data_IF_785743262962
#
_entry.id   IF_785743262962
#
_cell.length_a   1.000
_cell.length_b   1.000
_cell.length_c   1.000
_cell.angle_alpha   90.00
_cell.angle_beta   90.00
_cell.angle_gamma   90.00
#
_symmetry.space_group_name_H-M   'P 1'
#
loop_
_entity.id
_entity.type
_entity.pdbx_description
1 polymer ?
#
# COMPACT_ATOMS: atom_id res chain seq x y z
N UNK A 1 16.57 0.22 -27.82
CA UNK A 1 15.63 0.94 -27.52
C UNK A 1 16.50 2.41 -27.47
N UNK A 2 15.30 3.20 -28.27
CA UNK A 2 15.28 5.05 -28.15
C UNK A 2 15.15 5.32 -26.55
N UNK A 3 15.95 6.72 -26.27
CA UNK A 3 15.61 7.15 -25.29
C UNK A 3 14.08 7.64 -25.32
N UNK A 4 13.61 8.48 -26.31
CA UNK A 4 11.97 8.36 -26.46
C UNK A 4 11.38 7.96 -25.96
N UNK A 5 11.67 6.81 -26.54
CA UNK A 5 10.85 5.19 -26.50
C UNK A 5 10.56 5.00 -24.34
N UNK A 6 11.94 5.14 -24.11
CA UNK A 6 11.96 4.71 -22.38
C UNK A 6 11.33 5.87 -21.76
N UNK A 7 11.70 7.34 -22.06
CA UNK A 7 10.76 7.92 -21.17
C UNK A 7 9.54 7.83 -21.36
N UNK A 8 8.62 7.41 -22.52
CA UNK A 8 7.44 7.69 -23.21
C UNK A 8 6.49 5.86 -21.58
N UNK A 9 7.65 5.19 -21.97
CA UNK A 9 7.60 4.08 -21.32
C UNK A 9 7.27 4.30 -19.67
N UNK A 10 8.40 4.79 -19.37
CA UNK A 10 8.35 4.91 -17.78
C UNK A 10 7.18 6.40 -17.19
N UNK A 11 7.26 7.14 -18.44
CA UNK A 11 5.51 8.36 -17.88
C UNK A 11 4.80 7.33 -17.81
N UNK A 12 4.44 6.85 -18.77
CA UNK A 12 2.68 5.78 -18.77
C UNK A 12 2.87 4.89 -17.52
N UNK A 13 4.09 3.95 -17.38
CA UNK A 13 4.47 3.35 -15.52
C UNK A 13 3.74 4.09 -14.50
N UNK A 14 4.07 5.36 -14.23
CA UNK A 14 4.41 6.43 -13.51
C UNK A 14 2.79 6.86 -13.64
N UNK A 15 2.00 7.27 -14.26
CA UNK A 15 0.64 7.88 -14.54
C UNK A 15 0.03 6.76 -14.40
N UNK A 16 0.08 5.39 -14.83
CA UNK A 16 -0.86 3.88 -14.70
C UNK A 16 -0.54 3.77 -12.65
N UNK A 17 0.86 4.11 -12.50
CA UNK A 17 1.24 3.44 -11.02
C UNK A 17 0.03 4.94 -10.21
N UNK A 18 0.36 6.39 -10.33
CA UNK A 18 -0.16 7.34 -9.54
C UNK A 18 -2.26 7.22 -9.62
N UNK A 19 -2.66 6.81 -10.89
CA UNK A 19 -4.28 6.66 -11.17
C UNK A 19 -4.59 5.14 -10.31
N UNK A 20 -3.71 4.34 -10.04
CA UNK A 20 -4.31 2.76 -9.14
C UNK A 20 -3.73 3.31 -8.00
N UNK A 21 -3.04 3.85 -7.38
CA UNK A 21 -2.55 4.73 -6.00
C UNK A 21 -4.18 5.33 -5.43
N UNK A 22 -4.53 6.55 -6.36
CA UNK A 22 -5.77 7.35 -6.15
C UNK A 22 -6.53 6.36 -6.23
N UNK A 23 -6.95 5.39 -7.27
CA UNK A 23 -8.51 4.68 -7.56
C UNK A 23 -8.56 3.87 -6.00
N UNK A 24 -7.28 3.28 -5.71
CA UNK A 24 -7.46 2.25 -4.57
C UNK A 24 -7.86 3.63 -3.31
N UNK A 25 -7.16 4.41 -3.00
CA UNK A 25 -7.56 5.67 -1.53
C UNK A 25 -9.30 5.63 -2.00
N UNK A 26 -10.12 6.15 -2.96
CA UNK A 26 -11.17 6.56 -3.47
C UNK A 26 -12.32 5.55 -3.50
N UNK A 27 -11.89 4.12 -3.64
CA UNK A 27 -12.55 3.44 -4.54
C UNK A 27 -12.43 1.91 -3.51
N UNK A 28 -11.33 1.46 -3.81
CA UNK A 28 -11.02 0.23 -3.67
C UNK A 28 -11.38 -0.14 -2.16
N UNK A 29 -10.37 0.63 -1.38
CA UNK A 29 -10.13 0.40 0.44
C UNK A 29 -11.79 -0.02 0.71
N UNK A 30 -12.35 1.13 1.04
CA UNK A 30 -13.85 0.55 1.68
C UNK A 30 -14.20 -1.01 0.80
N UNK A 31 -14.24 -1.52 -0.26
CA UNK A 31 -14.78 -1.98 -1.00
C UNK A 31 -13.85 -3.19 -0.41
N UNK A 32 -12.64 -3.42 -0.34
CA UNK A 32 -11.78 -4.33 0.15
C UNK A 32 -12.16 -5.04 1.85
N UNK A 33 -12.17 -3.82 2.51
CA UNK A 33 -12.89 -4.05 4.07
C UNK A 33 -13.98 -4.43 4.01
N UNK A 34 -14.85 -3.82 2.94
CA UNK A 34 -15.91 -5.06 3.33
C UNK A 34 -16.45 -6.29 2.69
N UNK A 35 -15.44 -6.53 2.09
CA UNK A 35 -15.33 -7.65 1.37
C UNK A 35 -14.94 -7.97 2.25
N UNK A 36 -13.62 -7.93 2.80
CA UNK A 36 -12.87 -8.93 3.85
C UNK A 36 -14.05 -8.88 5.07
N UNK A 37 -14.33 -7.92 5.47
CA UNK A 37 -16.03 -8.09 6.62
C UNK A 37 -16.79 -9.32 5.90
N UNK A 38 -17.38 -9.12 4.81
CA UNK A 38 -18.53 -9.98 4.83
C UNK A 38 -17.69 -12.05 5.14
N UNK A 39 -16.38 -11.80 4.45
CA UNK A 39 -15.98 -13.53 4.54
C UNK A 39 -15.43 -13.62 6.18
N UNK A 40 -15.17 -12.69 6.89
CA UNK A 40 -14.60 -13.12 8.14
C UNK A 40 -16.15 -12.82 9.09
N UNK A 41 -16.98 -12.19 8.54
CA UNK A 41 -18.37 -12.16 9.68
C UNK A 41 -18.28 -11.08 10.35
N UNK A 42 -17.29 -9.82 9.81
CA UNK A 42 -17.38 -9.03 11.29
C UNK A 42 -17.05 -7.47 10.78
N UNK A 43 -17.05 -6.53 11.48
CA UNK A 43 -16.88 -5.04 10.81
C UNK A 43 -15.37 -4.84 10.24
N UNK A 44 -14.81 -4.14 9.30
CA UNK A 44 -13.35 -4.28 9.05
C UNK A 44 -13.22 -2.78 8.90
N UNK A 45 -12.90 -2.18 9.97
CA UNK A 45 -12.67 -0.47 9.96
C UNK A 45 -11.42 -0.15 10.07
N UNK A 46 -10.69 1.03 9.70
CA UNK A 46 -9.61 1.96 10.27
C UNK A 46 -9.84 1.83 11.94
N UNK A 47 -8.50 1.85 12.22
CA UNK A 47 -8.40 1.70 14.29
C UNK A 47 -6.91 2.21 14.60
N UNK A 48 -6.57 2.86 15.52
CA UNK A 48 -5.66 2.85 16.13
C UNK A 48 -5.03 1.62 16.26
N UNK A 49 -3.93 1.30 16.06
CA UNK A 49 -3.38 0.19 16.93
C UNK A 49 -2.13 0.59 17.85
N UNK A 50 -2.41 0.07 18.94
CA UNK A 50 -0.82 0.61 19.94
C UNK A 50 0.30 -0.05 19.46
N UNK A 51 1.35 0.18 19.46
CA UNK A 51 2.55 0.18 19.01
C UNK A 51 3.23 -0.83 19.68
N UNK A 52 2.72 -0.97 21.01
CA UNK A 52 2.83 -2.26 21.71
C UNK A 52 3.29 -3.72 21.45
N UNK A 53 2.25 -3.74 20.02
CA UNK A 53 2.57 -5.16 19.85
C UNK A 53 3.06 -5.00 18.04
N UNK A 54 3.78 -3.95 17.90
CA UNK A 54 4.26 -3.61 16.51
C UNK A 54 5.60 -3.77 16.63
N UNK A 55 6.32 -5.19 17.16
CA UNK A 55 7.68 -5.04 17.68
C UNK A 55 8.95 -4.58 16.19
N UNK A 56 8.86 -3.81 15.19
CA UNK A 56 9.60 -3.53 14.19
C UNK A 56 9.71 -1.59 14.04
N UNK A 57 9.09 -1.46 14.63
CA UNK A 57 9.37 0.54 14.46
C UNK A 57 9.55 1.42 15.49
N UNK A 58 10.87 1.81 15.20
CA UNK A 58 11.09 2.81 16.34
C UNK A 58 10.68 4.08 17.22
N UNK A 59 10.85 4.29 18.42
CA UNK A 59 10.22 5.00 19.12
C UNK A 59 9.30 6.37 19.14
N UNK A 60 8.26 6.13 17.81
CA UNK A 60 7.51 7.23 18.06
C UNK A 60 5.83 7.06 18.30
N UNK A 61 6.08 7.74 19.70
CA UNK A 61 4.26 7.70 20.06
C UNK A 61 3.26 8.27 18.93
N UNK A 62 3.14 8.04 18.22
CA UNK A 62 1.95 8.16 17.43
C UNK A 62 1.47 7.04 16.93
N UNK A 63 0.09 6.98 16.73
CA UNK A 63 -0.64 5.44 16.33
C UNK A 63 -0.73 5.57 15.82
N UNK A 64 -0.01 4.07 14.90
CA UNK A 64 -0.32 3.94 13.78
C UNK A 64 -1.74 3.77 13.40
N UNK A 65 -2.25 3.63 12.15
CA UNK A 65 -3.67 3.34 11.53
C UNK A 65 -4.04 2.11 10.80
N UNK A 66 -4.45 1.46 11.46
CA UNK A 66 -4.23 -0.08 10.46
C UNK A 66 -5.92 -0.66 10.48
N UNK A 67 -5.88 -1.78 9.72
CA UNK A 67 -7.48 -2.36 9.13
C UNK A 67 -7.54 -3.14 10.53
N UNK A 68 -8.69 -3.20 11.24
CA UNK A 68 -9.00 -3.30 12.25
C UNK A 68 -10.47 -4.40 12.46
N UNK A 69 -10.71 -5.78 12.83
CA UNK A 69 -11.97 -6.06 12.64
C UNK A 69 -12.66 -6.32 14.39
N UNK A 70 -13.61 -5.63 14.28
CA UNK A 70 -14.58 -5.30 15.89
C UNK A 70 -15.41 -6.84 15.55
N UNK A 71 -14.44 -7.65 16.38
CA UNK A 71 -14.92 -9.23 16.59
C UNK A 71 -15.66 -9.45 18.09
N UNK A 72 -16.97 -9.46 18.10
CA UNK A 72 -17.86 -9.89 18.80
C UNK A 72 -17.32 -11.72 19.16
N UNK A 73 -16.89 -12.59 19.89
CA UNK A 73 -16.77 -14.13 20.16
C UNK A 73 -15.78 -14.01 21.30
N UNK A 74 -15.47 -15.88 21.18
CA UNK A 74 -14.37 -16.46 21.56
C UNK A 74 -13.20 -15.62 21.26
N UNK A 75 -12.30 -15.92 22.34
CA UNK A 75 -10.66 -14.99 22.43
C UNK A 75 -9.92 -15.62 20.55
N UNK A 76 -9.89 -17.03 20.79
CA UNK A 76 -9.25 -17.50 19.86
C UNK A 76 -9.36 -17.13 17.91
N UNK A 77 -11.38 -16.82 18.01
CA UNK A 77 -11.72 -16.73 16.69
C UNK A 77 -11.05 -14.84 16.70
N UNK A 78 -10.73 -14.31 17.65
CA UNK A 78 -10.51 -12.67 16.89
C UNK A 78 -9.76 -12.54 16.78
N UNK A 79 -8.57 -13.55 17.59
CA UNK A 79 -7.23 -13.34 17.13
C UNK A 79 -6.54 -13.95 15.49
N UNK A 80 -7.52 -14.83 15.68
CA UNK A 80 -7.95 -15.35 14.05
C UNK A 80 -7.82 -14.26 13.17
N UNK A 81 -9.16 -13.80 13.24
CA UNK A 81 -9.55 -12.48 12.73
C UNK A 81 -8.89 -11.27 13.00
N UNK A 82 -7.91 -11.08 13.65
CA UNK A 82 -7.30 -10.12 13.76
C UNK A 82 -6.13 -10.33 13.16
N UNK A 83 -5.64 -11.74 12.70
CA UNK A 83 -4.12 -11.76 12.32
C UNK A 83 -4.50 -11.76 10.57
N UNK A 84 -5.74 -11.80 10.54
CA UNK A 84 -6.31 -12.01 8.87
C UNK A 84 -6.19 -10.38 8.22
N UNK A 85 -7.00 -10.23 8.97
CA UNK A 85 -6.95 -8.86 8.50
C UNK A 85 -5.76 -7.93 8.31
N UNK A 86 -4.84 -8.11 9.51
CA UNK A 86 -3.32 -7.48 9.27
C UNK A 86 -2.48 -8.14 8.16
N UNK A 87 -2.83 -9.52 8.35
CA UNK A 87 -2.01 -10.21 6.92
C UNK A 87 -2.59 -9.19 5.43
N UNK A 88 -3.80 -9.25 5.21
CA UNK A 88 -4.82 -8.86 4.08
C UNK A 88 -4.05 -7.06 4.26
N UNK A 89 -4.14 -6.58 5.07
CA UNK A 89 -3.72 -4.81 4.78
C UNK A 89 -2.35 -4.85 4.60
N UNK A 90 -1.15 -5.95 5.10
CA UNK A 90 0.16 -5.61 4.40
C UNK A 90 -0.24 -6.38 3.31
N UNK A 91 -0.91 -7.15 2.85
CA UNK A 91 -0.84 -7.71 1.54
C UNK A 91 -1.22 -6.30 0.22
N UNK A 92 -1.69 -5.51 0.77
CA UNK A 92 -2.58 -4.79 0.15
C UNK A 92 -1.36 -3.30 -0.08
N UNK A 93 -0.95 -2.81 1.04
CA UNK A 93 0.44 -2.10 1.47
C UNK A 93 2.21 -2.62 0.90
N UNK A 94 2.02 -3.83 0.52
CA UNK A 94 3.18 -4.12 -0.38
C UNK A 94 2.73 -4.67 -1.72
N UNK A 95 1.65 -4.88 -2.09
CA UNK A 95 1.17 -4.87 -3.53
C UNK A 95 0.85 -3.53 -4.43
N UNK A 96 0.97 -2.56 -3.05
CA UNK A 96 0.29 -1.07 -3.77
C UNK A 96 1.14 0.00 -3.69
N UNK A 97 2.28 -0.50 -2.75
CA UNK A 97 3.26 0.48 -2.39
C UNK A 97 4.53 0.15 -2.84
N UNK A 98 4.74 -1.17 -2.75
CA UNK A 98 5.89 -1.83 -2.80
C UNK A 98 6.26 -2.27 -3.93
N UNK A 99 5.53 -3.23 -4.88
CA UNK A 99 5.53 -3.97 -6.06
C UNK A 99 5.62 -3.03 -7.60
N UNK A 100 4.88 -1.89 -7.68
CA UNK A 100 4.68 -0.79 -8.37
C UNK A 100 5.95 -0.19 -9.04
N UNK A 101 7.04 0.24 -7.79
CA UNK A 101 8.33 0.60 -8.19
C UNK A 101 9.12 -0.44 -8.52
N UNK A 102 8.99 -1.69 -7.68
CA UNK A 102 10.37 -2.13 -7.87
C UNK A 102 10.07 -3.07 -9.34
N UNK A 103 8.73 -3.24 -9.77
CA UNK A 103 8.62 -3.70 -10.86
C UNK A 103 9.10 -2.52 -11.79
N UNK A 104 9.05 -1.14 -11.92
CA UNK A 104 9.28 -0.44 -12.92
C UNK A 104 10.89 -0.31 -12.94
N UNK A 105 11.91 -0.14 -12.04
CA UNK A 105 12.88 -0.42 -11.57
C UNK A 105 13.49 -1.43 -12.43
N UNK A 106 13.08 -2.62 -11.86
CA UNK A 106 13.62 -4.01 -12.66
C UNK A 106 13.54 -4.18 -13.95
N UNK A 107 12.40 -4.17 -14.71
CA UNK A 107 11.48 -3.81 -16.46
C UNK A 107 12.05 -2.87 -16.44
N UNK A 108 13.15 -1.76 -15.84
CA UNK A 108 13.89 -0.74 -16.81
C UNK A 108 15.51 -1.22 -16.92
N UNK A 109 15.95 -1.66 -15.87
CA UNK A 109 17.02 -2.88 -15.74
C UNK A 109 17.07 -4.07 -16.78
N UNK A 110 16.03 -4.85 -16.59
CA UNK A 110 15.83 -5.78 -17.30
C UNK A 110 16.06 -5.33 -19.06
N UNK A 111 15.52 -4.21 -19.58
CA UNK A 111 15.48 -3.59 -20.80
C UNK A 111 16.50 -2.19 -20.94
N UNK A 112 17.73 -2.86 -20.23
CA UNK A 112 18.70 -1.84 -20.78
C UNK A 112 18.32 -0.25 -20.43
N UNK A 113 17.77 -0.05 -20.03
CA UNK A 113 16.92 1.85 -19.78
C UNK A 113 18.35 2.41 -19.75
N UNK A 114 18.21 3.73 -20.49
CA UNK A 114 19.28 4.18 -20.42
C UNK A 114 19.81 4.95 -18.43
N UNK A 115 20.73 5.32 -17.87
CA UNK A 115 20.69 5.29 -16.40
C UNK A 115 19.95 6.60 -16.07
N UNK A 116 20.12 7.95 -16.74
CA UNK A 116 19.28 9.04 -16.30
C UNK A 116 17.81 9.21 -16.57
N UNK A 117 17.83 8.10 -17.12
CA UNK A 117 15.41 7.93 -17.24
C UNK A 117 15.26 7.13 -15.75
N UNK A 118 16.25 5.84 -15.43
CA UNK A 118 15.86 5.03 -14.44
C UNK A 118 16.35 6.28 -13.20
N UNK A 119 17.13 6.99 -12.97
CA UNK A 119 17.18 8.36 -12.00
C UNK A 119 16.34 9.32 -12.10
N UNK A 120 15.66 9.74 -13.10
CA UNK A 120 14.68 10.98 -13.42
C UNK A 120 13.19 10.01 -13.12
N UNK A 121 13.11 8.43 -13.09
CA UNK A 121 11.68 8.00 -12.31
C UNK A 121 11.77 7.74 -11.56
N UNK A 122 12.59 7.69 -10.18
CA UNK A 122 12.82 7.56 -9.15
C UNK A 122 12.63 8.70 -8.35
N UNK A 123 12.45 9.82 -8.48
CA UNK A 123 12.19 11.41 -7.86
C UNK A 123 10.36 11.13 -7.88
N UNK A 124 9.80 10.59 -9.02
CA UNK A 124 8.49 10.57 -9.15
C UNK A 124 8.01 9.41 -8.73
N UNK A 125 8.35 7.99 -8.22
CA UNK A 125 8.27 7.08 -7.98
C UNK A 125 8.55 7.76 -6.55
N UNK A 126 9.50 7.81 -6.09
CA UNK A 126 9.22 8.57 -4.33
C UNK A 126 8.16 9.11 -3.77
N UNK A 127 7.90 9.95 -4.86
CA UNK A 127 7.14 11.43 -4.42
C UNK A 127 6.01 10.63 -4.69
N UNK A 128 5.26 9.35 -5.64
CA UNK A 128 3.52 8.95 -5.65
C UNK A 128 3.56 7.88 -4.48
N UNK A 129 4.77 7.46 -4.11
CA UNK A 129 4.99 6.17 -2.76
C UNK A 129 4.48 6.65 -1.31
N UNK A 130 5.28 8.18 -1.50
CA UNK A 130 5.46 9.02 -0.12
C UNK A 130 3.88 9.40 0.09
N UNK A 131 2.68 9.83 -1.23
CA UNK A 131 1.48 10.17 -1.23
C UNK A 131 0.42 9.04 -0.90
N UNK A 132 0.61 7.98 -1.81
CA UNK A 132 0.27 6.42 -0.83
C UNK A 132 -0.14 6.88 0.20
N UNK A 133 1.55 6.53 0.86
CA UNK A 133 1.13 6.31 2.59
C UNK A 133 0.84 7.18 3.12
N UNK A 134 1.08 8.28 2.56
CA UNK A 134 0.83 9.80 3.58
C UNK A 134 -0.95 9.50 3.54
N UNK A 135 -1.28 9.72 2.55
CA UNK A 135 -2.92 9.35 2.25
C UNK A 135 -3.53 8.48 3.01
N UNK A 136 -3.14 7.19 3.11
CA UNK A 136 -3.18 5.92 4.11
C UNK A 136 -3.32 6.44 5.54
N UNK A 137 -2.45 7.26 6.09
CA UNK A 137 -2.37 7.74 7.56
C UNK A 137 -3.58 8.71 7.52
N UNK A 138 -3.58 9.71 6.64
CA UNK A 138 -4.96 10.55 6.86
C UNK A 138 -6.03 10.06 6.66
N UNK A 139 -6.44 8.81 6.17
CA UNK A 139 -7.71 7.97 6.45
C UNK A 139 -7.95 7.85 7.95
N UNK A 140 -7.51 8.15 8.74
CA UNK A 140 -7.56 8.05 10.50
C UNK A 140 -7.53 9.11 11.59
N UNK A 141 -7.99 10.13 10.69
CA UNK A 141 -7.87 11.70 11.50
C UNK A 141 -9.56 11.32 11.11
#
# INVERSE_FOLDING_TARGET
MSVPVQIIFSAVWLVAYLLMSLRYQRVWDARMRGALGRRLNTRVGWSKVDISEAALTDDSDAPVMAWHADSDGPLLRQLGQGLLVRAAYLAVIVLLGAVPPLALIGLQVLLGFHGLVVLASLVPVIAIFSLFWVGTYRQAE
#
